data_IF_617136958457
#
_entry.id   IF_617136958457
#
_cell.length_a   1.000
_cell.length_b   1.000
_cell.length_c   1.000
_cell.angle_alpha   90.00
_cell.angle_beta   90.00
_cell.angle_gamma   90.00
#
_symmetry.space_group_name_H-M   'P 1'
#
loop_
_entity.id
_entity.type
_entity.pdbx_description
1 polymer ?
#
# COMPACT_ATOMS: atom_id res chain seq x y z
N UNK A 1 0.61 -11.69 -4.04
CA UNK A 1 1.14 -12.31 -5.09
C UNK A 1 0.67 -13.75 -5.30
N UNK A 2 -0.68 -13.83 -4.87
CA UNK A 2 -1.34 -14.89 -4.51
C UNK A 2 -2.43 -14.74 -6.39
N UNK A 3 -3.09 -14.11 -5.52
CA UNK A 3 -4.56 -13.20 -6.75
C UNK A 3 -5.17 -11.88 -6.40
N UNK A 4 -5.49 -11.21 -7.43
CA UNK A 4 -6.35 -10.02 -7.20
C UNK A 4 -7.51 -10.35 -6.07
N UNK A 5 -8.17 -11.24 -6.42
CA UNK A 5 -9.14 -11.44 -5.59
C UNK A 5 -9.04 -11.76 -3.97
N UNK A 6 -8.00 -12.30 -3.72
CA UNK A 6 -7.86 -12.21 -2.41
C UNK A 6 -6.63 -10.86 -1.53
N UNK A 7 -6.05 -9.89 -2.56
CA UNK A 7 -5.54 -8.82 -2.34
C UNK A 7 -6.91 -7.61 -1.82
N UNK A 8 -7.60 -8.17 -2.75
CA UNK A 8 -9.05 -6.99 -2.28
C UNK A 8 -9.85 -7.52 -1.20
N UNK A 9 -9.95 -8.84 -0.87
CA UNK A 9 -10.12 -9.21 0.86
C UNK A 9 -9.47 -9.55 0.95
N UNK A 10 -8.22 -9.41 1.75
CA UNK A 10 -7.50 -8.39 2.66
C UNK A 10 -7.60 -7.30 3.08
N UNK A 11 -7.10 -6.55 1.69
CA UNK A 11 -7.40 -4.55 1.66
C UNK A 11 -9.01 -4.99 2.33
N UNK A 12 -9.49 -5.10 2.40
CA UNK A 12 -11.22 -4.76 2.59
C UNK A 12 -11.27 -5.36 4.51
N UNK A 13 -10.73 -6.33 4.80
CA UNK A 13 -10.78 -6.99 6.25
C UNK A 13 -9.45 -6.12 7.06
N UNK A 14 -8.81 -5.64 6.38
CA UNK A 14 -7.80 -4.88 7.40
C UNK A 14 -8.83 -3.84 7.66
N UNK A 15 -8.92 -2.95 6.24
CA UNK A 15 -9.71 -1.62 6.06
C UNK A 15 -10.57 -2.16 8.15
N UNK A 16 -11.85 -3.15 7.87
CA UNK A 16 -12.73 -3.31 8.42
C UNK A 16 -11.84 -3.01 9.74
N UNK A 17 -11.20 -4.19 10.54
CA UNK A 17 -10.74 -4.16 11.03
C UNK A 17 -10.18 -3.00 11.93
N UNK A 18 -9.03 -1.65 10.94
CA UNK A 18 -8.95 -0.34 11.63
C UNK A 18 -10.03 0.08 11.83
N UNK A 19 -11.35 0.36 11.16
CA UNK A 19 -12.38 1.01 11.30
C UNK A 19 -12.79 0.87 12.66
N UNK A 20 -13.04 -0.78 13.23
CA UNK A 20 -13.17 -1.10 14.53
C UNK A 20 -12.36 -0.37 15.51
N UNK A 21 -11.01 -0.09 15.41
CA UNK A 21 -10.42 -0.18 16.62
C UNK A 21 -9.35 1.32 16.15
N UNK A 22 -9.48 1.96 15.38
CA UNK A 22 -8.34 3.57 15.15
C UNK A 22 -9.48 4.16 14.40
N UNK A 23 -9.20 5.53 15.22
CA UNK A 23 -9.87 6.60 14.16
C UNK A 23 -10.12 6.62 12.52
N UNK A 24 -11.12 7.30 11.92
CA UNK A 24 -11.62 7.02 10.75
C UNK A 24 -10.71 7.27 9.45
N UNK A 25 -9.94 7.93 10.09
CA UNK A 25 -8.57 8.82 8.78
C UNK A 25 -7.86 7.41 8.61
N UNK A 26 -7.16 6.81 9.51
CA UNK A 26 -6.59 5.34 9.74
C UNK A 26 -7.65 4.38 9.13
N UNK A 27 -8.54 4.45 9.22
CA UNK A 27 -9.52 3.10 8.12
C UNK A 27 -9.33 3.81 7.18
N UNK A 28 -10.34 4.78 6.46
CA UNK A 28 -9.63 5.57 5.14
C UNK A 28 -8.27 5.20 4.38
N UNK A 29 -7.09 5.57 4.99
CA UNK A 29 -6.10 5.22 4.35
C UNK A 29 -5.61 4.11 4.53
N UNK A 30 -6.02 2.74 5.45
CA UNK A 30 -5.85 1.45 5.20
C UNK A 30 -6.94 0.90 3.57
N UNK A 31 -8.45 1.91 3.61
CA UNK A 31 -9.02 1.35 2.62
C UNK A 31 -8.33 1.96 0.96
N UNK A 32 -7.45 3.26 1.41
CA UNK A 32 -6.40 3.21 0.00
C UNK A 32 -5.60 2.45 -0.79
N UNK A 33 -5.39 1.26 0.11
CA UNK A 33 -4.32 -0.02 -0.01
C UNK A 33 -4.74 -0.34 -1.27
N UNK A 34 -6.17 -0.82 -1.80
CA UNK A 34 -6.30 -1.47 -2.52
C UNK A 34 -6.38 -0.84 -3.84
N UNK A 35 -5.95 0.73 -3.67
CA UNK A 35 -5.46 1.25 -5.09
C UNK A 35 -4.04 0.31 -5.59
N UNK A 36 -2.79 0.34 -4.73
CA UNK A 36 -2.01 -0.22 -5.08
C UNK A 36 -1.91 -1.88 -5.05
N UNK A 37 -2.64 -2.08 -4.02
CA UNK A 37 -2.67 -4.17 -4.23
C UNK A 37 -3.29 -4.45 -5.12
N UNK A 38 -4.53 -4.06 -6.02
CA UNK A 38 -5.17 -4.40 -6.79
C UNK A 38 -4.31 -3.93 -8.39
N UNK A 39 -3.42 -3.26 -8.16
CA UNK A 39 -2.85 -2.82 -8.96
C UNK A 39 -1.20 -3.78 -9.63
N UNK A 40 -1.02 -3.63 -7.86
CA UNK A 40 0.07 -4.87 -7.97
C UNK A 40 -0.07 -6.36 -8.66
N UNK A 41 -1.00 -6.53 -7.82
CA UNK A 41 -1.49 -8.20 -7.97
C UNK A 41 -2.22 -8.23 -9.61
N UNK A 42 -2.72 -7.38 -10.00
CA UNK A 42 -3.34 -7.52 -11.40
C UNK A 42 -1.97 -7.33 -12.53
N UNK A 43 -1.35 -6.43 -12.48
CA UNK A 43 0.22 -6.54 -13.04
C UNK A 43 1.21 -8.14 -12.78
N UNK A 44 1.36 -8.58 -11.54
CA UNK A 44 2.34 -9.68 -11.14
C UNK A 44 1.33 -10.63 -11.97
N UNK A 45 0.22 -10.65 -12.61
CA UNK A 45 -0.73 -11.68 -12.67
C UNK A 45 -0.41 -12.06 -14.19
N UNK A 46 -0.27 -10.54 -14.59
CA UNK A 46 -0.10 -10.38 -16.80
C UNK A 46 1.38 -10.64 -17.27
N UNK A 47 2.21 -10.36 -15.39
CA UNK A 47 4.16 -10.41 -16.36
C UNK A 47 4.58 -10.74 -15.39
N UNK A 48 4.25 -11.86 -14.78
CA UNK A 48 4.82 -12.51 -13.50
C UNK A 48 6.52 -12.56 -13.50
N UNK A 49 7.19 -12.65 -14.51
CA UNK A 49 8.77 -11.86 -14.51
C UNK A 49 9.41 -10.76 -13.75
N UNK A 50 7.86 -9.41 -13.64
CA UNK A 50 8.59 -8.67 -12.91
C UNK A 50 8.83 -8.49 -11.62
N UNK A 51 8.30 -10.02 -11.07
CA UNK A 51 9.06 -10.31 -9.17
C UNK A 51 10.44 -11.11 -9.35
N UNK A 52 10.93 -11.59 -10.83
CA UNK A 52 11.62 -12.42 -10.83
C UNK A 52 13.04 -11.82 -11.18
N UNK A 53 13.32 -10.64 -12.06
CA UNK A 53 14.43 -9.84 -12.29
C UNK A 53 14.14 -9.37 -11.07
N UNK A 54 15.46 -8.42 -10.69
CA UNK A 54 15.74 -7.39 -9.65
C UNK A 54 15.50 -6.24 -10.37
N UNK A 55 16.18 -5.53 -11.29
CA UNK A 55 15.31 -4.26 -11.86
C UNK A 55 14.28 -4.51 -12.57
N UNK A 56 13.54 -5.07 -13.34
CA UNK A 56 11.83 -4.60 -13.11
C UNK A 56 11.49 -4.72 -12.11
N UNK A 57 11.50 -5.87 -10.88
CA UNK A 57 11.29 -5.33 -9.39
C UNK A 57 11.32 -4.32 -8.78
N UNK A 58 12.45 -3.67 -8.88
CA UNK A 58 12.67 -2.13 -8.15
C UNK A 58 12.54 -1.36 -9.51
N UNK A 59 11.91 -1.17 -9.98
CA UNK A 59 10.88 -0.27 -10.73
C UNK A 59 9.84 -0.70 -10.48
N UNK A 60 8.77 -1.63 -10.62
CA UNK A 60 7.74 -1.89 -10.18
C UNK A 60 7.54 -1.72 -8.79
N UNK A 61 8.43 -1.50 -7.66
CA UNK A 61 8.33 -1.54 -6.21
C UNK A 61 8.03 -0.10 -6.54
N UNK A 62 8.96 0.90 -7.00
CA UNK A 62 8.92 2.16 -6.64
C UNK A 62 7.49 2.67 -7.29
N UNK A 63 7.22 2.28 -8.67
CA UNK A 63 6.03 2.68 -9.17
C UNK A 63 4.67 2.30 -8.09
N UNK A 64 4.13 1.54 -7.59
CA UNK A 64 3.19 0.97 -6.54
C UNK A 64 3.34 1.35 -5.47
N UNK A 65 5.08 1.93 -4.57
CA UNK A 65 5.24 2.57 -4.02
C UNK A 65 4.90 4.34 -3.85
N UNK A 66 4.69 4.86 -5.19
CA UNK A 66 4.57 6.24 -5.47
C UNK A 66 2.96 5.94 -5.59
N UNK A 67 2.00 4.95 -6.44
CA UNK A 67 0.87 5.03 -6.68
C UNK A 67 -0.07 5.08 -4.70
N UNK A 68 0.56 3.93 -3.98
CA UNK A 68 0.38 4.39 -2.51
C UNK A 68 0.63 5.44 -1.87
N UNK A 69 1.70 6.59 -2.21
CA UNK A 69 1.44 7.67 -1.43
C UNK A 69 0.72 8.62 -1.93
N UNK A 70 0.26 8.63 -3.46
CA UNK A 70 -0.66 9.61 -3.55
C UNK A 70 -2.38 8.90 -3.43
N UNK A 71 -2.55 7.81 -3.38
CA UNK A 71 -3.45 7.41 -2.59
C UNK A 71 -3.93 8.07 -1.17
N UNK A 72 -2.81 7.92 -0.32
CA UNK A 72 -3.22 8.47 0.81
C UNK A 72 -2.70 9.51 1.05
N UNK A 73 -2.15 10.08 0.59
CA UNK A 73 -2.49 12.32 0.29
C UNK A 73 -3.62 12.52 -0.57
N UNK A 74 -4.47 11.80 -1.31
CA UNK A 74 -5.49 12.29 -1.66
C UNK A 74 -6.46 11.95 -0.42
N UNK A 75 -6.97 10.70 0.08
CA UNK A 75 -7.45 10.45 1.46
C UNK A 75 -6.99 11.38 3.17
N UNK A 76 -6.05 12.05 2.29
CA UNK A 76 -5.64 12.80 3.86
C UNK A 76 -6.08 14.56 3.90
N UNK A 77 -5.47 14.91 2.43
CA UNK A 77 -5.76 15.94 2.20
C UNK A 77 -6.93 16.93 2.51
N UNK A 78 -8.39 16.32 2.23
CA UNK A 78 -9.55 16.71 2.39
C UNK A 78 -9.82 16.98 3.96
N UNK A 79 -8.93 16.22 4.94
CA UNK A 79 -9.13 16.68 6.15
C UNK A 79 -8.00 17.46 6.82
N UNK A 80 -7.13 17.76 6.03
CA UNK A 80 -6.05 18.81 6.64
C UNK A 80 -6.82 20.00 6.09
N UNK A 81 -7.29 20.27 5.05
CA UNK A 81 -7.99 21.63 4.54
C UNK A 81 -9.11 22.16 5.66
N UNK A 82 -9.96 20.37 5.78
CA UNK A 82 -11.00 20.70 6.73
C UNK A 82 -10.44 21.51 8.08
N UNK A 83 -8.93 21.02 8.75
CA UNK A 83 -8.92 20.88 10.13
C UNK A 83 -9.41 20.28 10.84
N UNK A 84 -9.81 19.32 10.59
CA UNK A 84 -10.96 18.48 11.22
C UNK A 84 -10.43 17.11 12.50
N UNK A 85 -9.11 16.56 11.95
CA UNK A 85 -8.12 15.84 12.76
C UNK A 85 -6.84 15.89 12.99
N UNK A 86 -6.32 16.99 12.52
CA UNK A 86 -4.87 17.46 12.84
C UNK A 86 -4.77 18.18 14.35
N UNK A 87 -3.65 17.78 14.61
CA UNK A 87 -3.19 18.69 16.03
C UNK A 87 -2.77 19.89 15.42
N UNK A 88 -2.91 21.07 16.37
CA UNK A 88 -2.74 22.58 15.93
C UNK A 88 -1.63 22.92 15.53
N UNK A 89 -0.52 21.93 15.71
CA UNK A 89 1.41 21.90 15.23
C UNK A 89 1.17 21.12 14.10
N UNK A 90 0.53 20.60 13.99
CA UNK A 90 0.40 19.87 12.13
C UNK A 90 -0.19 20.61 11.71
N UNK A 91 -1.25 21.18 11.79
CA UNK A 91 -1.85 22.68 11.22
C UNK A 91 -0.65 23.90 11.00
N UNK A 92 -0.33 23.77 11.86
CA UNK A 92 1.06 25.24 11.90
C UNK A 92 1.84 25.12 11.04
N UNK A 93 2.06 23.81 10.71
CA UNK A 93 3.59 22.83 9.80
C UNK A 93 3.29 22.96 8.23
N UNK A 94 2.09 23.54 8.42
CA UNK A 94 1.30 23.59 7.12
C UNK A 94 1.08 22.16 5.96
N UNK A 95 0.46 22.47 4.66
CA UNK A 95 -0.08 21.33 4.37
C UNK A 95 1.57 20.36 3.43
N UNK A 96 2.50 21.13 3.27
CA UNK A 96 3.53 20.31 2.58
C UNK A 96 4.38 19.81 3.44
N UNK A 97 4.52 19.81 4.88
CA UNK A 97 5.14 19.73 5.67
C UNK A 97 4.38 18.13 6.07
N UNK A 98 3.37 18.70 6.80
CA UNK A 98 2.38 17.70 7.30
C UNK A 98 1.34 16.52 6.37
N UNK A 99 1.28 16.67 5.07
CA UNK A 99 0.54 15.87 4.37
C UNK A 99 1.64 15.70 3.42
N UNK A 100 2.19 16.39 2.36
CA UNK A 100 3.15 15.91 1.36
C UNK A 100 4.42 15.52 2.04
N UNK A 101 5.07 15.86 2.91
CA UNK A 101 6.13 15.37 3.30
C UNK A 101 6.01 13.97 4.69
N UNK A 102 5.23 14.55 5.76
CA UNK A 102 5.08 13.16 6.28
C UNK A 102 4.21 11.87 5.99
N UNK A 103 3.00 12.01 5.25
CA UNK A 103 2.41 11.49 4.50
C UNK A 103 3.00 10.90 3.48
N UNK A 104 3.12 11.43 2.98
CA UNK A 104 3.03 11.40 1.23
C UNK A 104 4.90 10.53 0.97
N UNK A 105 6.30 11.33 1.77
CA UNK A 105 6.94 10.67 1.52
C UNK A 105 7.19 9.75 2.85
N UNK A 106 6.63 9.86 3.86
CA UNK A 106 6.66 8.60 4.72
C UNK A 106 5.72 7.58 4.03
N UNK A 107 4.71 7.56 3.52
CA UNK A 107 4.16 6.16 2.73
C UNK A 107 4.96 5.79 1.94
N UNK A 108 5.52 6.54 1.12
CA UNK A 108 6.53 6.16 -0.17
C UNK A 108 7.40 5.31 0.45
N UNK A 109 8.35 5.66 1.37
CA UNK A 109 9.47 4.79 1.88
C UNK A 109 8.92 4.34 2.88
N UNK A 110 7.84 3.92 3.44
CA UNK A 110 7.10 2.59 4.08
C UNK A 110 7.28 1.64 3.18
N UNK A 111 6.32 1.79 2.11
CA UNK A 111 6.11 1.28 0.70
C UNK A 111 7.13 0.09 0.17
N UNK A 112 8.07 0.99 -0.45
CA UNK A 112 9.37 0.36 -0.57
C UNK A 112 9.95 -0.75 0.32
N UNK A 113 9.84 -0.41 1.91
CA UNK A 113 10.51 -1.54 2.49
C UNK A 113 9.58 -2.39 2.83
N UNK A 114 8.14 -2.62 2.69
CA UNK A 114 6.58 -3.20 2.86
C UNK A 114 6.89 -4.32 1.88
N UNK A 115 7.68 -4.20 0.03
CA UNK A 115 7.32 -4.58 -0.71
C UNK A 115 9.05 -5.39 -0.64
N UNK A 116 9.98 -5.13 -0.26
CA UNK A 116 10.84 -5.67 -0.29
C UNK A 116 10.80 -6.74 0.91
N UNK A 117 10.15 -6.66 2.22
CA UNK A 117 10.08 -7.27 2.94
C UNK A 117 9.16 -8.86 2.44
N UNK A 118 8.05 -8.42 1.87
CA UNK A 118 7.07 -9.24 1.28
C UNK A 118 7.80 -10.49 -0.01
N UNK A 119 8.63 -9.81 -0.76
CA UNK A 119 9.52 -10.10 -1.70
C UNK A 119 10.23 -11.33 -0.52
N UNK A 120 10.69 -10.93 0.09
CA UNK A 120 11.82 -11.80 0.66
C UNK A 120 11.31 -13.38 1.53
N UNK A 121 10.13 -12.65 1.92
CA UNK A 121 9.25 -13.91 2.42
C UNK A 121 8.33 -14.45 1.88
N UNK A 122 8.31 -14.24 0.33
CA UNK A 122 7.68 -14.65 -0.39
C UNK A 122 7.96 -15.96 -1.08
N UNK A 123 9.49 -15.83 -1.78
CA UNK A 123 10.13 -16.79 -1.98
C UNK A 123 10.43 -17.75 -1.46
N UNK A 124 10.39 -18.43 -0.34
CA UNK A 124 10.74 -18.84 0.84
C UNK A 124 9.16 -20.21 0.66
N UNK A 125 8.32 -19.09 0.69
CA UNK A 125 6.82 -19.85 0.78
C UNK A 125 6.52 -19.86 -0.28
N UNK A 126 6.70 -19.53 -1.40
CA UNK A 126 6.52 -20.55 -2.78
C UNK A 126 7.29 -21.55 -2.65
N UNK A 127 8.21 -21.49 -2.47
CA UNK A 127 8.71 -23.09 -2.49
C UNK A 127 8.57 -23.88 -1.68
N UNK A 128 8.39 -23.67 -0.26
CA UNK A 128 7.54 -24.68 0.48
C UNK A 128 6.11 -24.81 0.52
N UNK A 129 5.53 -24.24 -0.66
CA UNK A 129 4.03 -24.68 -0.65
C UNK A 129 4.11 -24.50 -2.00
N UNK A 130 3.91 -25.12 -3.40
CA UNK A 130 4.19 -25.42 -4.72
C UNK A 130 2.33 -24.70 -5.55
N UNK A 131 1.60 -25.64 -4.43
CA UNK A 131 -0.17 -25.39 -4.28
C UNK A 131 -0.22 -23.93 -4.30
N UNK A 132 0.50 -23.07 -3.42
CA UNK A 132 -0.13 -21.82 -4.09
C UNK A 132 -0.21 -20.92 -5.29
N UNK A 133 0.78 -21.78 -5.54
CA UNK A 133 1.40 -21.34 -7.61
C UNK A 133 0.23 -21.88 -8.56
N UNK A 134 -0.48 -22.47 -7.86
CA UNK A 134 -2.60 -23.07 -8.81
C UNK A 134 -3.05 -22.51 -8.19
N UNK A 135 -3.39 -21.20 -7.37
CA UNK A 135 -4.45 -20.40 -7.10
C UNK A 135 -4.27 -19.06 -8.02
N UNK A 136 -3.06 -18.69 -8.57
CA UNK A 136 -3.11 -17.85 -9.57
C UNK A 136 -3.72 -17.73 -10.76
N UNK A 137 -4.37 -18.51 -10.23
CA UNK A 137 -5.59 -19.21 -12.34
C UNK A 137 -7.09 -18.15 -11.83
#
# INVERSE_FOLDING_TARGET
FISPKLAAVVCLGTTLGFFMTTPVIIALRAASHICFALLGAVLIRKIPEIIEKPLPSTVFNGGLAFVHALAEVAVVSPFFLAGSIFKPEQLADGYVMSVLVLVGVGTFLHSLIDYTVSIMLWKPVRAALPSLAELRE
#
